data_IF_430917116572
#
_entry.id   IF_430917116572
#
_cell.length_a   1.000
_cell.length_b   1.000
_cell.length_c   1.000
_cell.angle_alpha   90.00
_cell.angle_beta   90.00
_cell.angle_gamma   90.00
#
_symmetry.space_group_name_H-M   'P 1'
#
loop_
_entity.id
_entity.type
_entity.pdbx_description
1 polymer ?
#
# COMPACT_ATOMS: atom_id res chain seq x y z
N UNK A 1 13.06 -19.40 -21.09
CA UNK A 1 12.28 -19.50 -19.77
C UNK A 1 13.34 -20.42 -18.96
N UNK A 2 14.30 -19.99 -18.09
CA UNK A 2 14.70 -21.33 -17.20
C UNK A 2 13.72 -21.26 -16.26
N UNK A 3 13.35 -22.66 -16.00
CA UNK A 3 12.25 -23.08 -14.87
C UNK A 3 13.45 -22.78 -13.24
N UNK A 4 13.40 -21.65 -12.39
CA UNK A 4 13.97 -21.89 -11.19
C UNK A 4 13.38 -22.60 -10.48
N UNK A 5 13.32 -24.04 -10.01
CA UNK A 5 12.92 -25.12 -9.38
C UNK A 5 13.39 -24.75 -7.92
N UNK A 6 13.06 -23.90 -7.14
CA UNK A 6 13.51 -23.56 -5.74
C UNK A 6 13.20 -24.73 -4.55
N UNK A 7 14.30 -24.88 -3.89
CA UNK A 7 13.79 -25.55 -2.81
C UNK A 7 12.65 -25.05 -1.91
N UNK A 8 12.11 -25.57 -1.06
CA UNK A 8 11.26 -24.81 -0.27
C UNK A 8 12.10 -23.69 0.91
N UNK A 9 12.85 -24.10 1.12
CA UNK A 9 13.54 -22.84 2.18
C UNK A 9 14.25 -21.89 0.78
N UNK A 10 14.77 -22.08 -0.06
CA UNK A 10 14.64 -20.76 -1.05
C UNK A 10 13.39 -20.15 -1.68
N UNK A 11 12.43 -20.93 -1.96
CA UNK A 11 11.06 -20.11 -2.13
C UNK A 11 10.91 -18.92 -1.02
N UNK A 12 11.15 -19.73 0.54
CA UNK A 12 10.78 -19.35 1.38
C UNK A 12 11.51 -17.45 1.72
N UNK A 13 13.03 -18.05 1.23
CA UNK A 13 13.42 -16.65 1.09
C UNK A 13 13.50 -15.96 0.52
N UNK A 14 13.30 -16.06 -1.01
CA UNK A 14 13.50 -15.39 -1.98
C UNK A 14 12.23 -14.50 -1.51
N UNK A 15 10.69 -15.03 -1.19
CA UNK A 15 9.58 -14.94 -1.18
C UNK A 15 9.60 -13.51 0.16
N UNK A 16 10.20 -13.82 1.49
CA UNK A 16 10.16 -13.18 2.25
C UNK A 16 10.99 -11.65 2.25
N UNK A 17 11.85 -12.17 1.82
CA UNK A 17 12.27 -10.67 0.94
C UNK A 17 11.82 -9.45 0.16
N UNK A 18 10.85 -10.34 -0.82
CA UNK A 18 9.64 -9.71 -1.96
C UNK A 18 8.18 -9.28 -0.91
N UNK A 19 7.99 -9.91 -0.01
CA UNK A 19 6.90 -9.55 0.75
C UNK A 19 7.78 -8.52 1.97
N UNK A 20 8.61 -8.54 2.75
CA UNK A 20 9.36 -7.85 3.64
C UNK A 20 9.44 -6.28 2.83
N UNK A 21 9.96 -6.25 1.36
CA UNK A 21 10.12 -4.89 0.81
C UNK A 21 8.80 -4.31 0.87
N UNK A 22 7.85 -5.13 0.43
CA UNK A 22 6.18 -4.73 0.02
C UNK A 22 5.74 -4.18 1.37
N UNK A 23 5.99 -4.83 2.33
CA UNK A 23 5.77 -4.16 3.62
C UNK A 23 6.06 -2.85 3.99
N UNK A 24 7.94 -2.56 3.90
CA UNK A 24 8.39 -1.22 4.11
C UNK A 24 7.88 -0.32 2.84
N UNK A 25 8.03 -1.12 2.33
CA UNK A 25 7.11 0.27 1.11
C UNK A 25 5.72 0.91 1.61
N UNK A 26 4.58 -0.01 2.11
CA UNK A 26 3.57 0.05 2.34
C UNK A 26 3.66 1.43 3.77
N UNK A 27 4.55 0.92 5.08
CA UNK A 27 4.77 1.51 5.50
C UNK A 27 5.39 3.62 5.21
N UNK A 28 6.38 3.03 4.51
CA UNK A 28 7.47 4.78 4.31
C UNK A 28 5.74 5.38 3.52
N UNK A 29 4.48 4.59 2.55
CA UNK A 29 3.92 5.37 2.24
C UNK A 29 2.77 5.94 2.66
N UNK A 30 2.27 5.01 4.17
CA UNK A 30 1.67 5.79 5.34
C UNK A 30 2.33 6.68 5.94
N UNK A 31 3.68 6.70 6.53
CA UNK A 31 4.25 7.80 7.19
C UNK A 31 4.42 9.27 6.05
N UNK A 32 4.56 8.94 4.89
CA UNK A 32 4.72 9.93 4.02
C UNK A 32 3.32 10.47 3.52
N UNK A 33 2.37 9.81 3.58
CA UNK A 33 0.47 10.75 3.73
C UNK A 33 0.35 11.02 5.18
N UNK A 34 1.17 10.67 6.14
CA UNK A 34 0.63 10.57 7.38
C UNK A 34 1.45 12.54 7.56
N UNK A 35 2.14 12.40 7.36
CA UNK A 35 3.63 13.93 7.07
C UNK A 35 2.67 14.50 6.16
N UNK A 36 2.26 14.23 4.81
CA UNK A 36 1.48 15.16 4.07
C UNK A 36 0.01 16.10 4.37
N UNK A 37 -0.96 14.69 5.29
CA UNK A 37 -1.90 15.66 6.14
C UNK A 37 -1.47 16.16 6.54
N UNK A 38 -0.58 16.19 7.61
CA UNK A 38 -0.14 17.36 8.94
C UNK A 38 0.54 18.78 8.31
N UNK A 39 1.05 18.59 7.23
CA UNK A 39 1.68 19.71 6.43
C UNK A 39 0.02 20.48 5.72
N UNK A 40 -0.25 19.99 4.87
CA UNK A 40 -2.05 20.39 3.98
C UNK A 40 -2.35 21.11 5.19
N UNK A 41 -2.40 20.81 6.23
CA UNK A 41 -4.19 21.17 7.10
C UNK A 41 -2.98 22.65 7.71
N UNK A 42 -1.82 23.19 7.44
CA UNK A 42 -1.05 24.50 8.27
C UNK A 42 -1.56 24.24 9.93
N UNK A 43 -1.39 23.45 10.59
CA UNK A 43 -2.14 23.20 12.09
C UNK A 43 -1.37 23.91 12.33
N UNK A 44 -1.78 25.00 13.61
CA UNK A 44 -1.36 25.69 14.95
C UNK A 44 -0.73 24.96 15.70
N UNK A 45 -1.36 23.83 15.91
CA UNK A 45 -1.54 23.13 17.32
C UNK A 45 -1.52 21.30 16.82
N UNK A 46 -0.16 20.97 16.44
CA UNK A 46 0.31 19.55 15.80
C UNK A 46 -0.38 18.48 17.21
N UNK A 47 0.05 18.59 18.52
CA UNK A 47 -0.52 18.09 19.74
C UNK A 47 -1.88 17.50 19.65
N UNK A 48 -2.69 18.55 18.80
CA UNK A 48 -4.07 18.13 18.64
C UNK A 48 -4.66 17.31 17.55
N UNK A 49 -3.83 17.62 16.41
CA UNK A 49 -3.72 16.90 14.91
C UNK A 49 -3.30 15.81 15.00
N UNK A 50 -1.84 15.52 15.54
CA UNK A 50 -1.29 14.18 15.33
C UNK A 50 -2.26 13.02 15.93
N UNK A 51 -3.00 13.10 16.97
CA UNK A 51 -3.55 12.26 17.32
C UNK A 51 -5.12 11.37 16.45
N UNK A 52 -5.51 12.64 16.15
CA UNK A 52 -6.36 12.61 15.22
C UNK A 52 -6.45 12.09 13.59
N UNK A 53 -5.15 12.50 12.87
CA UNK A 53 -4.36 12.02 11.75
C UNK A 53 -3.99 10.18 12.17
N UNK A 54 -3.38 9.83 13.34
CA UNK A 54 -3.06 8.59 13.82
C UNK A 54 -4.18 7.68 14.24
N UNK A 55 -4.91 7.94 14.36
CA UNK A 55 -6.64 7.05 14.43
C UNK A 55 -7.31 6.94 13.21
N UNK A 56 -6.59 7.54 11.63
CA UNK A 56 -7.21 7.57 10.68
C UNK A 56 -6.69 6.08 10.40
N UNK A 57 -7.89 5.35 9.69
CA UNK A 57 -7.55 4.12 8.98
C UNK A 57 -6.81 4.51 7.12
N UNK A 58 -5.98 3.83 7.21
CA UNK A 58 -5.13 4.24 5.83
C UNK A 58 -5.92 4.42 4.80
N UNK A 59 -7.28 3.96 4.40
CA UNK A 59 -8.43 4.19 3.61
C UNK A 59 -8.47 5.83 4.41
N UNK A 60 -9.07 6.07 5.25
CA UNK A 60 -9.48 7.81 5.34
C UNK A 60 -8.58 8.33 5.68
N UNK A 61 -6.51 8.37 5.61
CA UNK A 61 -5.83 8.85 5.80
C UNK A 61 -5.90 9.31 3.88
N UNK A 62 -6.27 8.08 3.09
CA UNK A 62 -6.17 8.77 1.75
C UNK A 62 -7.60 9.58 0.98
N UNK A 63 -8.57 9.45 1.78
CA UNK A 63 -10.01 10.13 1.27
C UNK A 63 -9.68 11.19 1.90
N UNK A 64 -9.18 11.74 3.26
CA UNK A 64 -8.91 12.75 3.64
C UNK A 64 -7.54 13.80 3.10
N UNK A 65 -6.39 12.97 2.66
CA UNK A 65 -5.65 13.72 1.54
C UNK A 65 -6.55 14.09 0.41
N UNK A 66 -7.23 14.01 -0.57
CA UNK A 66 -8.10 13.61 -1.80
C UNK A 66 -8.64 15.04 -1.19
N UNK A 67 -9.87 15.23 -0.45
CA UNK A 67 -10.56 16.08 0.19
C UNK A 67 -10.00 17.49 0.28
N UNK A 68 -8.75 17.67 1.01
CA UNK A 68 -7.73 18.33 1.40
C UNK A 68 -7.60 19.05 0.06
N UNK A 69 -7.25 18.20 -0.86
CA UNK A 69 -6.44 19.32 -2.50
C UNK A 69 -7.76 19.69 -3.15
N UNK A 70 -9.10 19.04 -3.36
CA UNK A 70 -9.92 19.68 -3.74
C UNK A 70 -10.38 20.74 -3.09
N UNK A 71 -10.29 20.98 -1.57
CA UNK A 71 -10.37 22.19 -1.44
C UNK A 71 -9.18 23.20 -1.57
N UNK A 72 -7.69 22.97 -1.31
CA UNK A 72 -6.74 23.77 -1.21
C UNK A 72 -6.29 24.04 -3.00
N UNK A 73 -6.99 23.52 -3.29
CA UNK A 73 -6.96 23.57 -5.24
C UNK A 73 -8.03 23.29 -6.39
N UNK A 74 -8.81 23.57 -5.82
CA UNK A 74 -9.73 24.13 -6.37
C UNK A 74 -9.47 25.03 -7.48
N UNK A 75 -8.75 25.74 -8.08
CA UNK A 75 -8.31 26.71 -8.97
C UNK A 75 -7.61 26.12 -9.69
N UNK A 76 -6.88 24.77 -9.86
CA UNK A 76 -6.24 23.62 -10.32
C UNK A 76 -6.90 21.99 -10.69
N UNK A 77 -8.06 22.57 -11.61
CA UNK A 77 -8.28 20.75 -12.13
C UNK A 77 -6.91 19.63 -12.35
N UNK A 78 -6.29 20.10 -13.20
CA UNK A 78 -4.94 19.35 -13.53
C UNK A 78 -4.12 18.61 -11.90
N UNK A 79 -4.24 19.39 -10.72
CA UNK A 79 -3.54 18.31 -9.63
C UNK A 79 -4.48 17.79 -9.25
N UNK A 80 -5.81 17.86 -8.98
CA UNK A 80 -7.14 17.42 -8.71
C UNK A 80 -7.13 16.09 -9.41
N UNK A 81 -7.34 16.29 -11.05
CA UNK A 81 -7.29 15.07 -11.51
C UNK A 81 -6.13 13.80 -11.20
N UNK A 82 -4.91 14.73 -11.18
CA UNK A 82 -3.65 13.57 -11.13
C UNK A 82 -3.91 12.89 -9.47
N UNK A 83 -3.86 13.46 -8.71
CA UNK A 83 -4.23 12.71 -7.36
C UNK A 83 -5.41 12.20 -7.28
N UNK A 84 -6.37 12.25 -8.18
CA UNK A 84 -7.40 11.44 -8.19
C UNK A 84 -7.01 10.05 -8.62
N UNK A 85 -6.50 10.34 -10.09
CA UNK A 85 -5.82 9.27 -10.78
C UNK A 85 -4.74 8.57 -9.97
N UNK A 86 -4.23 8.95 -9.15
CA UNK A 86 -3.22 8.30 -8.14
C UNK A 86 -3.63 7.58 -6.94
N UNK A 87 -4.82 7.84 -6.56
CA UNK A 87 -5.78 7.43 -5.61
C UNK A 87 -6.39 6.52 -5.83
N UNK A 88 -7.09 6.33 -7.25
CA UNK A 88 -7.59 4.98 -7.88
C UNK A 88 -6.84 3.84 -8.10
N UNK A 89 -5.25 4.04 -8.17
CA UNK A 89 -4.55 3.11 -8.08
C UNK A 89 -3.56 2.68 -7.10
N UNK A 90 -3.62 3.54 -6.16
CA UNK A 90 -3.67 2.71 -4.58
C UNK A 90 -4.64 2.29 -4.27
N UNK A 91 -5.75 2.98 -3.84
CA UNK A 91 -6.86 1.95 -3.92
C UNK A 91 -7.06 0.31 -4.16
N UNK A 92 -6.88 0.45 -5.36
CA UNK A 92 -6.44 -0.86 -5.98
C UNK A 92 -5.33 -1.59 -4.81
N UNK A 93 -4.38 -1.46 -4.53
CA UNK A 93 -3.68 -1.73 -3.99
C UNK A 93 -3.51 -1.67 -2.50
N UNK A 94 -4.17 -0.86 -1.55
CA UNK A 94 -5.30 -0.90 -0.45
C UNK A 94 -5.71 -1.90 -0.09
N UNK A 95 -6.57 -2.87 -0.87
CA UNK A 95 -7.35 -4.27 -0.96
C UNK A 95 -6.71 -5.36 -0.32
N UNK A 96 -5.50 -5.01 -1.28
CA UNK A 96 -4.04 -6.33 -0.85
C UNK A 96 -3.46 -6.02 0.27
N UNK A 97 -3.02 -4.69 0.71
CA UNK A 97 -2.30 -4.46 2.04
C UNK A 97 -2.55 -5.16 2.98
N UNK A 98 -3.80 -5.29 3.75
CA UNK A 98 -4.56 -6.14 4.72
C UNK A 98 -3.60 -7.47 4.40
N UNK A 99 -3.71 -8.27 3.62
CA UNK A 99 -3.82 -9.27 3.48
C UNK A 99 -1.74 -9.20 3.30
N UNK A 100 -0.99 -8.72 2.69
CA UNK A 100 0.16 -8.60 2.92
C UNK A 100 0.93 -8.84 4.24
N UNK A 101 -0.20 -7.60 5.08
CA UNK A 101 0.80 -7.14 6.35
C UNK A 101 -0.48 -8.22 7.70
N UNK A 102 -1.68 -8.44 7.32
CA UNK A 102 -2.06 -9.53 8.44
C UNK A 102 -2.54 -10.79 7.93
N UNK A 103 -2.14 -11.05 6.65
CA UNK A 103 -2.62 -13.13 6.48
C UNK A 103 -1.45 -13.67 7.03
N UNK A 104 -1.83 -14.95 6.60
CA UNK A 104 -1.20 -16.09 7.00
C UNK A 104 -0.23 -16.65 5.79
N UNK A 105 1.29 -16.51 6.03
CA UNK A 105 2.05 -17.20 4.48
C UNK A 105 2.37 -18.31 4.96
N UNK A 106 1.92 -19.27 4.13
CA UNK A 106 2.59 -20.39 3.45
C UNK A 106 3.25 -20.88 2.13
N UNK A 107 4.11 -21.78 2.40
CA UNK A 107 4.86 -22.37 1.31
C UNK A 107 4.50 -23.47 0.98
N UNK A 108 3.96 -23.72 -0.70
CA UNK A 108 3.87 -25.32 -0.39
C UNK A 108 4.65 -25.67 -1.66
N UNK A 109 4.96 -27.37 -1.61
CA UNK A 109 6.25 -28.22 -2.35
C UNK A 109 5.82 -28.03 -3.92
N UNK A 110 4.35 -27.95 -4.47
CA UNK A 110 3.69 -27.91 -5.93
C UNK A 110 3.02 -26.94 -6.08
N UNK A 111 2.47 -26.96 -7.45
CA UNK A 111 2.28 -26.26 -8.67
C UNK A 111 1.97 -24.71 -8.20
N UNK A 112 1.82 -24.23 -7.15
CA UNK A 112 1.79 -23.08 -6.71
C UNK A 112 2.07 -22.62 -5.20
N UNK A 113 3.55 -22.25 -4.89
CA UNK A 113 3.72 -22.46 -3.98
C UNK A 113 4.22 -21.34 -2.61
N UNK A 114 3.32 -20.16 -2.82
CA UNK A 114 3.51 -19.23 -2.28
C UNK A 114 1.68 -18.59 -1.43
N UNK A 115 1.10 -19.35 -0.66
CA UNK A 115 -0.36 -18.59 -0.41
C UNK A 115 -0.22 -17.65 0.89
N UNK A 116 -1.54 -17.07 0.39
CA UNK A 116 -1.63 -16.05 1.50
C UNK A 116 -3.06 -15.67 1.45
N UNK A 117 -3.34 -16.18 2.80
CA UNK A 117 -4.81 -16.24 3.52
C UNK A 117 -4.81 -15.09 4.40
N UNK A 118 -6.06 -13.82 3.62
CA UNK A 118 -6.31 -13.44 4.43
C UNK A 118 -6.70 -13.51 5.68
N UNK A 119 -6.42 -12.73 6.67
CA UNK A 119 -7.50 -12.80 8.39
C UNK A 119 -8.94 -12.79 7.61
N UNK A 120 -9.62 -13.61 8.11
CA UNK A 120 -10.99 -13.26 8.26
C UNK A 120 -11.52 -14.15 9.95
N UNK A 121 -13.10 -13.12 10.06
CA UNK A 121 -13.62 -13.75 11.21
C UNK A 121 -13.71 -15.25 11.35
N UNK A 122 -12.92 -15.65 12.37
CA UNK A 122 -13.17 -16.87 12.81
C UNK A 122 -14.62 -17.57 12.73
N UNK A 123 -15.00 -17.84 12.14
CA UNK A 123 -16.50 -18.29 11.96
C UNK A 123 -17.08 -17.79 11.03
N UNK A 124 -16.85 -16.93 10.02
CA UNK A 124 -17.39 -16.37 8.83
C UNK A 124 -16.71 -17.52 7.27
N UNK A 125 -17.70 -17.72 6.92
CA UNK A 125 -17.29 -18.57 5.80
C UNK A 125 -16.70 -17.84 4.84
N UNK A 126 -15.18 -17.07 4.57
CA UNK A 126 -14.69 -17.20 3.11
C UNK A 126 -13.30 -16.32 4.25
N UNK A 127 -12.42 -17.25 4.03
CA UNK A 127 -10.85 -17.02 4.24
C UNK A 127 -10.47 -16.79 2.76
N UNK A 128 -10.35 -15.63 2.38
CA UNK A 128 -9.99 -15.80 0.94
C UNK A 128 -8.33 -15.92 0.91
N UNK A 129 -8.17 -17.15 -0.23
CA UNK A 129 -6.80 -16.86 -0.22
C UNK A 129 -6.24 -16.64 -1.47
N UNK A 130 -5.28 -16.41 -1.55
CA UNK A 130 -4.15 -15.62 -3.05
C UNK A 130 -3.10 -16.75 -2.95
N UNK A 131 -3.17 -17.43 -4.64
CA UNK A 131 -1.94 -17.65 -4.58
C UNK A 131 -0.96 -16.92 -5.23
N UNK A 132 0.32 -17.18 -5.22
CA UNK A 132 1.25 -16.25 -5.75
C UNK A 132 2.86 -16.79 -6.02
N UNK A 133 3.07 -16.65 -7.25
CA UNK A 133 4.31 -17.09 -7.74
C UNK A 133 5.17 -15.93 -6.73
N UNK A 134 6.40 -16.09 -7.18
CA UNK A 134 7.47 -15.03 -7.00
C UNK A 134 7.91 -14.17 -8.52
N UNK A 135 7.21 -14.38 -9.35
CA UNK A 135 7.13 -13.56 -10.16
C UNK A 135 5.69 -12.60 -9.91
N UNK A 136 5.34 -12.67 -9.60
CA UNK A 136 3.92 -12.39 -8.87
C UNK A 136 3.98 -11.22 -7.56
N UNK A 137 4.43 -11.53 -7.09
CA UNK A 137 5.36 -11.17 -5.92
C UNK A 137 6.76 -9.75 -6.04
N UNK A 138 7.18 -9.95 -6.92
CA UNK A 138 8.11 -9.12 -7.62
C UNK A 138 7.07 -8.13 -7.97
N UNK A 139 6.07 -8.34 -8.85
CA UNK A 139 4.87 -7.17 -9.86
C UNK A 139 4.72 -6.38 -8.34
N UNK A 140 3.90 -7.25 -7.42
CA UNK A 140 3.50 -6.30 -6.42
C UNK A 140 4.42 -5.27 -6.00
N UNK A 141 5.35 -5.72 -5.73
CA UNK A 141 6.62 -4.40 -4.96
C UNK A 141 6.82 -3.50 -5.87
N UNK A 142 6.94 -3.76 -7.21
CA UNK A 142 7.32 -2.83 -8.28
C UNK A 142 5.76 -1.86 -8.56
N UNK A 143 4.49 -2.60 -8.32
CA UNK A 143 3.20 -1.86 -8.33
C UNK A 143 3.33 -0.82 -7.52
N UNK A 144 3.87 -1.25 -6.09
CA UNK A 144 3.63 -0.38 -4.64
C UNK A 144 5.01 0.69 -4.73
N UNK A 145 6.32 0.48 -5.66
CA UNK A 145 7.51 1.56 -5.67
C UNK A 145 6.85 2.36 -6.40
N UNK A 146 5.72 2.32 -7.28
CA UNK A 146 5.39 2.87 -8.75
C UNK A 146 4.70 4.10 -7.94
N UNK A 147 3.78 3.08 -7.61
CA UNK A 147 2.46 4.21 -6.51
C UNK A 147 3.02 5.67 -5.28
N UNK A 148 4.44 4.65 -5.07
CA UNK A 148 5.33 6.03 -4.41
C UNK A 148 5.80 6.92 -5.09
N UNK A 149 6.62 6.49 -6.07
CA UNK A 149 7.33 7.06 -6.77
C UNK A 149 6.24 8.35 -7.41
N UNK A 150 5.15 8.08 -7.79
CA UNK A 150 4.54 8.58 -8.34
C UNK A 150 3.74 10.06 -7.63
N UNK A 151 3.59 9.02 -6.17
CA UNK A 151 3.02 9.92 -4.72
C UNK A 151 4.10 11.32 -4.55
N UNK A 152 5.75 10.89 -4.90
CA UNK A 152 6.10 11.62 -4.15
C UNK A 152 6.59 12.76 -5.50
N UNK A 153 6.44 12.28 -6.31
CA UNK A 153 6.58 13.31 -7.88
C UNK A 153 5.42 14.17 -7.89
N UNK A 154 4.27 13.70 -7.63
CA UNK A 154 2.99 14.87 -7.13
C UNK A 154 3.24 16.07 -6.43
N UNK A 155 3.63 15.32 -5.32
CA UNK A 155 3.98 16.21 -4.06
C UNK A 155 4.74 17.51 -4.71
N UNK A 156 5.94 17.03 -4.95
CA UNK A 156 6.99 17.99 -5.87
C UNK A 156 6.73 18.86 -6.47
N UNK A 157 5.66 18.23 -7.74
CA UNK A 157 4.93 19.01 -8.79
C UNK A 157 4.28 20.11 -8.47
N UNK A 158 3.24 19.97 -7.02
CA UNK A 158 2.47 20.71 -6.45
C UNK A 158 2.83 21.41 -5.77
N UNK A 159 3.98 21.34 -4.93
CA UNK A 159 4.57 21.86 -3.52
C UNK A 159 3.86 21.20 -2.27
N UNK A 160 2.98 20.73 -2.49
CA UNK A 160 2.75 19.67 -1.00
C UNK A 160 3.28 18.92 -0.18
#
# INVERSE_FOLDING_TARGET
MTDTTYSTKELESVAAEYIGKIVFKLSELESNLNLCLRWTVKAQDLNTVNPLVERLSFKSKIDALIEIIEIKFNPNPECISEFKSWHRKLDKFRVKRNSFIHGRWEFLTKDQPIVNTAQGINGSNKHKETHYEVSELKQELLSIERISEEFYALRRKWHI
#
